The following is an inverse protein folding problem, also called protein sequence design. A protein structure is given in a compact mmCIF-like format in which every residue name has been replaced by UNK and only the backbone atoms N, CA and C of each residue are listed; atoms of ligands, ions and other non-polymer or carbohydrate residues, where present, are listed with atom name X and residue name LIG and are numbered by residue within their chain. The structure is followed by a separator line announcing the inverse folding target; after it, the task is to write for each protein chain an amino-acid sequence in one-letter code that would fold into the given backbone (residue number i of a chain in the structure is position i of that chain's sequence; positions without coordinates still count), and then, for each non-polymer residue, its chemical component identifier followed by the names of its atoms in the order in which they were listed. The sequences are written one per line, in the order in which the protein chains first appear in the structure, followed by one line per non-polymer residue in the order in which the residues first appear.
data_IF_287196384809
#
_entry.id   IF_287196384809
#
_cell.length_a   1.000
_cell.length_b   1.000
_cell.length_c   1.000
_cell.angle_alpha   90.00
_cell.angle_beta   90.00
_cell.angle_gamma   90.00
#
_symmetry.space_group_name_H-M   'P 1'
#
loop_
_entity.id
_entity.type
_entity.pdbx_description
1 polymer ?
#
# COMPACT_ATOMS: atom_id res chain seq x y z
N UNK A 1 -24.34 24.76 -28.59
CA UNK A 1 -24.18 23.35 -28.76
C UNK A 1 -24.46 22.21 -27.38
N UNK A 2 -25.82 21.94 -27.13
CA UNK A 2 -25.41 21.38 -26.05
C UNK A 2 -25.78 20.08 -25.88
N UNK A 3 -24.93 19.16 -25.55
CA UNK A 3 -24.65 17.87 -25.16
C UNK A 3 -24.06 17.73 -23.89
N UNK A 4 -25.00 17.30 -22.89
CA UNK A 4 -24.80 17.21 -21.55
C UNK A 4 -25.90 17.15 -20.65
N UNK A 5 -26.99 16.36 -21.26
CA UNK A 5 -28.64 16.69 -20.56
C UNK A 5 -28.88 14.87 -19.89
N UNK A 6 -28.21 14.31 -20.70
CA UNK A 6 -28.75 12.65 -20.73
C UNK A 6 -27.78 11.33 -20.18
N UNK A 7 -26.80 11.93 -19.17
CA UNK A 7 -26.56 10.96 -18.46
C UNK A 7 -26.76 10.53 -17.13
N UNK A 8 -27.76 11.17 -16.31
CA UNK A 8 -28.51 11.43 -14.97
C UNK A 8 -29.56 10.88 -14.83
N UNK A 9 -30.28 10.32 -15.95
CA UNK A 9 -31.70 9.97 -16.14
C UNK A 9 -31.60 9.02 -15.72
N UNK A 10 -32.47 8.49 -13.87
CA UNK A 10 -32.81 6.97 -13.49
C UNK A 10 -34.37 6.29 -14.40
N UNK A 11 -33.90 5.10 -14.25
CA UNK A 11 -34.48 4.41 -15.03
C UNK A 11 -35.89 4.25 -14.40
N UNK A 12 -36.70 5.04 -15.64
CA UNK A 12 -38.01 5.17 -15.22
C UNK A 12 -39.10 3.65 -15.10
N UNK A 13 -39.59 3.12 -13.60
CA UNK A 13 -40.30 1.98 -13.22
C UNK A 13 -39.60 0.43 -12.82
N UNK A 14 -39.09 0.95 -11.97
CA UNK A 14 -39.80 -0.42 -10.49
C UNK A 14 -40.59 0.53 -9.60
N UNK A 15 -41.98 0.78 -9.74
CA UNK A 15 -43.10 0.56 -8.71
C UNK A 15 -43.32 -1.16 -8.12
N UNK A 16 -42.80 -1.55 -7.41
CA UNK A 16 -43.18 -2.71 -7.17
C UNK A 16 -43.21 -2.42 -4.97
N UNK A 17 -44.22 -2.29 -5.33
CA UNK A 17 -44.83 -2.99 -3.36
C UNK A 17 -44.13 -3.96 -2.88
N UNK A 18 -43.13 -4.01 -2.43
CA UNK A 18 -42.79 -4.85 -1.16
C UNK A 18 -43.65 -4.58 -0.04
N UNK A 19 -44.77 -5.21 -0.29
CA UNK A 19 -45.58 -5.38 1.46
C UNK A 19 -44.43 -6.37 2.47
N UNK A 20 -43.44 -5.73 3.20
CA UNK A 20 -42.57 -6.39 4.13
C UNK A 20 -43.61 -6.67 5.45
N UNK A 21 -44.38 -7.57 5.53
CA UNK A 21 -45.31 -7.97 7.00
C UNK A 21 -43.79 -8.54 7.77
N UNK A 22 -43.23 -7.78 8.72
CA UNK A 22 -42.18 -7.98 9.48
C UNK A 22 -42.17 -7.09 10.48
N UNK A 23 -42.86 -7.45 11.84
CA UNK A 23 -42.64 -7.19 13.14
C UNK A 23 -41.85 -5.67 13.40
N UNK A 24 -42.43 -5.11 13.66
CA UNK A 24 -41.85 -3.43 14.51
C UNK A 24 -41.27 -3.93 15.74
N UNK A 25 -40.05 -3.80 15.30
CA UNK A 25 -38.68 -3.21 16.34
C UNK A 25 -38.23 -2.05 16.06
N UNK A 26 -39.34 -0.74 16.48
CA UNK A 26 -38.76 0.49 16.43
C UNK A 26 -37.67 0.43 17.10
N UNK A 27 -35.72 0.85 16.76
CA UNK A 27 -34.90 1.23 16.84
C UNK A 27 -35.72 2.60 17.46
N UNK A 28 -35.94 2.54 18.56
CA UNK A 28 -36.29 4.00 19.33
C UNK A 28 -34.57 4.70 19.12
N UNK A 29 -34.33 5.49 18.35
CA UNK A 29 -33.14 6.11 18.34
C UNK A 29 -33.46 7.70 19.21
N UNK A 30 -33.05 7.53 20.42
CA UNK A 30 -33.29 8.53 21.08
C UNK A 30 -32.23 9.98 20.99
N UNK A 31 -32.43 10.56 19.83
CA UNK A 31 -31.55 12.11 19.27
C UNK A 31 -31.66 12.65 20.67
N UNK A 32 -30.28 12.38 21.51
CA UNK A 32 -29.87 13.24 22.77
C UNK A 32 -29.65 14.81 21.86
N UNK A 33 -29.89 16.00 22.35
CA UNK A 33 -29.47 17.15 22.10
C UNK A 33 -28.20 17.30 22.40
N UNK A 34 -27.32 17.47 21.26
CA UNK A 34 -25.66 18.20 21.56
C UNK A 34 -25.83 19.34 22.58
N UNK A 35 -24.95 19.15 23.55
CA UNK A 35 -24.49 19.79 24.46
C UNK A 35 -23.62 20.81 23.67
N UNK A 36 -23.99 22.21 23.61
CA UNK A 36 -23.11 23.34 22.70
C UNK A 36 -22.94 24.33 23.82
N UNK A 37 -21.20 24.30 23.87
CA UNK A 37 -20.50 25.19 24.43
C UNK A 37 -19.83 26.30 23.65
N UNK A 38 -20.75 27.08 24.06
CA UNK A 38 -19.86 28.48 22.99
C UNK A 38 -18.52 28.90 23.81
N UNK A 39 -17.37 29.16 23.24
CA UNK A 39 -16.15 29.63 23.53
C UNK A 39 -16.34 30.96 23.68
N UNK A 40 -14.88 31.51 24.59
CA UNK A 40 -14.70 33.27 25.04
C UNK A 40 -14.27 33.72 23.70
N UNK A 41 -13.84 32.78 22.56
CA UNK A 41 -13.79 33.38 21.07
C UNK A 41 -14.64 33.35 20.10
N UNK A 42 -16.00 33.36 20.71
CA UNK A 42 -17.06 33.00 19.49
C UNK A 42 -17.26 31.67 18.73
N UNK A 43 -16.21 30.50 18.64
CA UNK A 43 -16.28 29.61 18.47
C UNK A 43 -17.38 28.40 18.96
N UNK A 44 -17.92 27.32 18.48
CA UNK A 44 -19.11 26.58 18.76
C UNK A 44 -18.43 25.33 19.03
N UNK A 45 -17.94 24.53 20.23
CA UNK A 45 -18.25 23.63 20.29
C UNK A 45 -19.65 22.56 20.35
N UNK A 46 -19.63 21.90 19.50
CA UNK A 46 -20.97 20.64 19.99
C UNK A 46 -20.31 18.82 20.23
N UNK A 47 -20.29 18.66 21.20
CA UNK A 47 -20.32 17.48 21.32
C UNK A 47 -21.14 16.57 21.15
N UNK A 48 -21.26 15.67 20.25
CA UNK A 48 -22.25 14.88 19.43
C UNK A 48 -22.30 13.67 20.22
N UNK A 49 -21.83 12.89 21.50
CA UNK A 49 -22.16 12.06 22.40
C UNK A 49 -22.02 12.80 24.03
N UNK A 50 -23.79 13.28 24.57
CA UNK A 50 -23.33 13.33 25.42
C UNK A 50 -22.77 12.70 27.00
N UNK A 51 -22.92 10.69 26.92
CA UNK A 51 -22.54 10.14 27.88
C UNK A 51 -21.78 9.06 27.70
N UNK A 52 -21.01 8.99 26.60
CA UNK A 52 -19.85 8.61 26.67
C UNK A 52 -18.48 9.22 27.91
N UNK A 53 -17.94 8.28 29.02
CA UNK A 53 -16.84 8.97 30.27
C UNK A 53 -15.97 8.41 29.14
N UNK A 54 -15.52 9.46 27.50
CA UNK A 54 -14.55 9.84 26.87
C UNK A 54 -13.68 11.06 27.38
N UNK A 55 -13.35 10.75 28.74
CA UNK A 55 -12.48 11.29 29.87
C UNK A 55 -10.59 10.75 29.24
N UNK A 56 -10.86 10.05 28.32
CA UNK A 56 -9.41 9.56 27.65
C UNK A 56 -9.74 9.95 25.86
N UNK A 57 -9.97 11.35 25.60
CA UNK A 57 -9.93 11.12 23.93
C UNK A 57 -8.16 10.19 23.95
N UNK A 58 -8.50 8.98 23.27
CA UNK A 58 -7.41 8.44 22.89
C UNK A 58 -6.48 9.12 21.83
N UNK A 59 -5.65 9.89 22.46
CA UNK A 59 -4.57 10.35 21.48
C UNK A 59 -4.29 9.55 19.80
N UNK A 60 -4.55 10.12 18.77
CA UNK A 60 -4.28 9.37 17.94
C UNK A 60 -2.98 8.42 17.80
N UNK A 61 -2.45 8.46 18.62
CA UNK A 61 -1.06 7.46 18.85
C UNK A 61 -1.26 6.46 19.92
N UNK A 62 -1.95 6.72 20.20
CA UNK A 62 -2.61 5.82 21.62
C UNK A 62 -2.59 4.34 21.08
N UNK A 63 -1.76 3.25 22.07
CA UNK A 63 -2.07 2.03 21.50
C UNK A 63 -3.62 1.41 22.04
N UNK A 64 -4.63 1.58 20.95
CA UNK A 64 -5.84 1.00 20.99
C UNK A 64 -6.23 -0.64 21.84
N UNK A 65 -5.06 -1.47 21.46
CA UNK A 65 -5.24 -3.07 22.26
C UNK A 65 -5.04 -2.60 23.68
N UNK A 66 -4.53 -1.51 23.83
CA UNK A 66 -4.51 -1.59 25.28
C UNK A 66 -6.09 -0.92 26.56
N UNK A 67 -7.16 -0.95 25.42
CA UNK A 67 -8.01 -0.17 25.87
C UNK A 67 -9.14 -2.17 25.67
N UNK A 68 -8.48 -3.30 25.55
CA UNK A 68 -8.99 -4.81 25.48
C UNK A 68 -8.76 -5.18 26.04
N UNK A 69 -9.51 -6.14 26.92
CA UNK A 69 -9.57 -7.68 27.60
C UNK A 69 -8.90 -8.42 26.86
N UNK A 70 -7.70 -9.56 27.29
CA UNK A 70 -6.95 -10.18 27.05
C UNK A 70 -8.20 -11.25 25.86
N UNK A 71 -9.27 -11.62 26.47
CA UNK A 71 -10.29 -12.51 25.70
C UNK A 71 -10.52 -11.78 24.31
N UNK A 72 -10.85 -10.45 24.48
CA UNK A 72 -10.88 -9.76 23.03
C UNK A 72 -9.66 -9.94 21.90
N UNK A 73 -8.71 -9.54 22.86
CA UNK A 73 -7.47 -9.56 22.35
C UNK A 73 -6.97 -10.82 21.51
N UNK A 74 -7.28 -12.32 21.72
CA UNK A 74 -7.14 -13.27 21.80
C UNK A 74 -8.03 -13.73 20.29
N UNK A 75 -9.34 -13.23 20.57
CA UNK A 75 -10.19 -13.32 19.11
C UNK A 75 -9.87 -12.71 18.37
N UNK A 76 -9.64 -11.58 18.51
CA UNK A 76 -9.30 -10.61 17.20
C UNK A 76 -7.68 -11.19 16.64
N UNK A 77 -6.62 -11.40 17.34
CA UNK A 77 -5.86 -11.95 16.88
C UNK A 77 -6.15 -13.25 15.50
N UNK A 78 -7.21 -14.27 16.43
CA UNK A 78 -7.14 -15.40 16.10
C UNK A 78 -7.87 -15.39 14.70
N UNK A 79 -8.75 -14.12 14.25
CA UNK A 79 -9.39 -13.42 13.26
C UNK A 79 -8.39 -13.28 12.22
N UNK A 80 -7.71 -12.14 12.76
CA UNK A 80 -6.48 -11.93 11.51
C UNK A 80 -5.62 -12.28 11.16
N UNK A 81 -5.25 -13.44 11.76
CA UNK A 81 -4.13 -14.96 11.40
C UNK A 81 -4.94 -15.55 10.41
N UNK A 82 -6.01 -15.33 10.67
CA UNK A 82 -7.21 -16.61 9.98
C UNK A 82 -7.14 -15.50 8.46
N UNK A 83 -7.99 -14.55 8.72
CA UNK A 83 -7.47 -13.35 6.85
C UNK A 83 -6.36 -13.47 6.41
N UNK A 84 -5.30 -13.61 7.23
CA UNK A 84 -4.01 -13.32 6.24
C UNK A 84 -3.88 -14.78 5.68
N UNK A 85 -4.12 -15.60 6.23
CA UNK A 85 -3.75 -17.59 6.19
C UNK A 85 -4.75 -17.16 4.74
N UNK A 86 -6.30 -16.75 4.70
CA UNK A 86 -7.20 -16.78 3.51
C UNK A 86 -6.47 -15.57 2.18
N UNK A 87 -5.89 -14.71 2.69
CA UNK A 87 -5.11 -13.90 1.58
C UNK A 87 -3.72 -14.71 0.83
N UNK A 88 -2.92 -15.47 1.73
CA UNK A 88 -2.00 -16.09 1.30
C UNK A 88 -2.46 -17.05 0.69
N UNK A 89 -3.58 -17.73 0.80
CA UNK A 89 -4.20 -18.80 -0.15
C UNK A 89 -4.54 -18.38 -1.34
N UNK A 90 -5.16 -17.18 -1.07
CA UNK A 90 -5.68 -16.67 -2.23
C UNK A 90 -4.74 -16.43 -4.08
N UNK A 91 -3.65 -15.79 -3.29
CA UNK A 91 -2.51 -15.74 -3.90
C UNK A 91 -1.89 -16.89 -4.55
N UNK A 92 -2.20 -18.28 -4.23
CA UNK A 92 -1.20 -19.76 -4.24
C UNK A 92 -0.97 -19.63 -6.00
N UNK A 93 -1.82 -19.52 -6.87
CA UNK A 93 -1.29 -19.49 -8.34
C UNK A 93 -0.42 -18.48 -8.74
N UNK A 94 -0.02 -17.41 -8.47
CA UNK A 94 0.64 -16.42 -8.59
C UNK A 94 2.23 -17.24 -7.92
N UNK A 95 2.35 -17.62 -6.60
CA UNK A 95 3.55 -17.62 -5.63
C UNK A 95 3.99 -18.79 -6.36
N UNK A 96 3.37 -20.02 -7.13
CA UNK A 96 3.65 -21.30 -7.34
C UNK A 96 4.27 -21.10 -9.01
N UNK A 97 3.70 -19.52 -9.77
CA UNK A 97 3.87 -18.98 -10.76
C UNK A 97 5.50 -18.28 -10.88
N UNK A 98 5.61 -17.81 -9.96
CA UNK A 98 7.11 -17.06 -9.24
C UNK A 98 8.45 -17.72 -8.66
N UNK A 99 7.35 -19.09 -7.91
CA UNK A 99 8.85 -20.05 -7.49
C UNK A 99 9.36 -20.75 -9.12
N UNK A 100 8.37 -21.31 -9.83
CA UNK A 100 9.12 -21.43 -11.20
C UNK A 100 9.53 -20.52 -12.09
N UNK A 101 9.62 -19.25 -11.89
CA UNK A 101 10.14 -18.38 -12.51
C UNK A 101 11.56 -18.18 -12.43
N UNK A 102 11.72 -18.08 -11.29
CA UNK A 102 13.05 -18.44 -10.16
C UNK A 102 13.63 -19.23 -10.31
N UNK A 103 13.37 -20.52 -10.75
CA UNK A 103 13.99 -21.76 -10.82
C UNK A 103 14.41 -21.51 -12.43
N UNK A 104 13.93 -21.18 -13.17
CA UNK A 104 14.42 -20.78 -14.64
C UNK A 104 15.43 -19.71 -14.73
N UNK A 105 15.14 -18.88 -13.48
CA UNK A 105 16.43 -17.61 -13.91
C UNK A 105 17.85 -17.87 -13.83
N UNK A 106 18.21 -18.81 -13.22
CA UNK A 106 19.72 -19.26 -12.96
C UNK A 106 19.98 -19.75 -14.01
N UNK A 107 21.24 -20.34 -14.01
CA UNK A 107 22.54 -21.78 -14.81
C UNK A 107 22.01 -22.73 -13.90
N UNK A 108 20.90 -23.51 -14.59
CA UNK A 108 21.41 -24.48 -13.81
C UNK A 108 21.30 -25.82 -14.93
N UNK A 109 21.60 -26.78 -14.44
CA UNK A 109 22.28 -27.71 -15.37
C UNK A 109 21.60 -29.13 -14.63
N UNK A 110 20.28 -29.47 -15.71
CA UNK A 110 19.94 -31.21 -15.12
C UNK A 110 19.97 -32.08 -15.98
N UNK A 111 20.89 -33.37 -15.43
CA UNK A 111 20.96 -34.11 -16.49
C UNK A 111 19.10 -34.65 -16.60
N UNK A 112 19.13 -34.73 -17.78
CA UNK A 112 18.02 -35.48 -18.62
C UNK A 112 18.16 -36.71 -19.38
N UNK A 113 17.51 -37.63 -19.35
CA UNK A 113 16.81 -38.70 -19.94
C UNK A 113 16.34 -38.42 -21.27
N UNK A 114 15.28 -37.58 -21.29
CA UNK A 114 14.35 -37.55 -21.91
C UNK A 114 14.91 -35.93 -23.40
N UNK A 115 15.08 -36.49 -24.55
CA UNK A 115 14.49 -37.19 -25.41
C UNK A 115 15.58 -38.54 -25.73
N UNK A 116 16.89 -38.46 -25.05
CA UNK A 116 17.69 -39.27 -24.94
C UNK A 116 18.42 -39.37 -23.66
N UNK A 117 19.20 -40.27 -23.33
CA UNK A 117 20.40 -40.57 -22.58
C UNK A 117 21.33 -39.09 -22.92
N UNK A 118 21.61 -38.35 -21.95
CA UNK A 118 22.63 -37.07 -22.10
C UNK A 118 22.16 -35.62 -23.01
N UNK A 119 20.67 -36.03 -22.93
CA UNK A 119 20.35 -34.94 -23.05
C UNK A 119 20.59 -33.55 -22.90
N UNK A 120 20.78 -32.22 -23.88
CA UNK A 120 21.37 -30.73 -23.01
C UNK A 120 20.35 -30.88 -21.92
N UNK A 121 20.49 -30.40 -20.12
CA UNK A 121 19.29 -30.01 -19.75
C UNK A 121 20.06 -28.60 -19.01
N UNK A 122 20.53 -27.94 -20.30
CA UNK A 122 20.76 -26.42 -20.14
C UNK A 122 19.30 -25.33 -19.79
N UNK A 123 18.96 -24.77 -18.99
CA UNK A 123 18.23 -23.60 -19.39
C UNK A 123 18.55 -22.31 -20.44
N UNK A 124 17.30 -22.08 -21.15
CA UNK A 124 17.91 -20.57 -21.54
C UNK A 124 17.70 -19.71 -21.03
N UNK A 125 19.10 -18.75 -20.71
CA UNK A 125 18.87 -17.35 -20.26
C UNK A 125 17.86 -16.29 -20.30
N UNK A 126 17.17 -16.59 -21.47
CA UNK A 126 16.12 -15.42 -21.85
C UNK A 126 15.35 -14.71 -21.07
N UNK A 127 14.69 -15.34 -19.59
CA UNK A 127 14.35 -14.77 -18.30
C UNK A 127 14.93 -14.23 -17.73
N UNK A 128 16.40 -13.96 -17.08
CA UNK A 128 17.23 -13.56 -17.14
C UNK A 128 17.60 -11.81 -17.57
N UNK A 129 18.04 -12.47 -19.48
CA UNK A 129 18.47 -10.87 -19.77
C UNK A 129 16.90 -9.77 -20.07
N UNK A 130 15.68 -10.44 -20.06
CA UNK A 130 14.82 -9.74 -20.13
C UNK A 130 14.60 -8.88 -19.00
N UNK A 131 14.69 -9.77 -17.57
CA UNK A 131 14.69 -9.13 -16.64
C UNK A 131 15.66 -7.70 -15.79
N UNK A 132 17.01 -8.26 -16.56
CA UNK A 132 18.04 -7.05 -16.58
C UNK A 132 17.62 -5.92 -17.62
N UNK A 133 17.05 -6.51 -18.95
CA UNK A 133 17.10 -5.27 -20.12
C UNK A 133 15.99 -4.11 -19.33
N UNK A 134 14.65 -4.88 -18.65
CA UNK A 134 13.73 -3.85 -18.34
C UNK A 134 14.14 -3.49 -16.98
N UNK A 135 15.19 -3.73 -15.96
CA UNK A 135 15.59 -2.94 -15.00
C UNK A 135 16.86 -2.12 -15.52
N UNK A 136 17.71 -2.33 -16.61
CA UNK A 136 18.48 -1.08 -16.75
C UNK A 136 17.81 -0.07 -17.82
N UNK A 137 16.83 -0.55 -18.80
CA UNK A 137 15.80 0.45 -19.47
C UNK A 137 14.90 1.47 -18.18
N UNK A 138 14.12 1.13 -17.48
CA UNK A 138 13.30 1.66 -16.37
C UNK A 138 13.94 2.31 -15.79
N UNK A 139 15.70 2.07 -15.21
CA UNK A 139 16.48 2.67 -14.21
C UNK A 139 16.61 3.73 -15.06
N UNK A 140 17.10 4.09 -16.05
CA UNK A 140 17.71 5.04 -16.74
C UNK A 140 16.37 5.94 -16.96
N UNK A 141 15.37 5.67 -17.53
CA UNK A 141 14.17 6.51 -16.71
C UNK A 141 13.64 7.28 -15.57
N UNK A 142 13.76 6.52 -14.89
CA UNK A 142 13.50 6.89 -13.26
C UNK A 142 14.10 7.59 -12.65
N UNK A 143 15.91 7.19 -12.86
CA UNK A 143 16.75 7.66 -11.88
C UNK A 143 17.88 8.37 -13.24
N UNK A 144 17.41 9.18 -14.22
CA UNK A 144 18.68 10.08 -14.60
C UNK A 144 19.81 10.98 -14.04
N UNK A 145 20.87 11.14 -15.12
CA UNK A 145 22.01 11.85 -14.44
C UNK A 145 21.80 13.20 -13.68
N UNK A 146 20.64 13.73 -13.86
CA UNK A 146 20.07 15.25 -13.60
C UNK A 146 19.90 15.06 -12.41
N UNK A 147 19.73 13.92 -11.68
CA UNK A 147 18.26 13.99 -10.73
C UNK A 147 16.27 12.96 -11.30
N UNK A 148 16.28 11.92 -9.73
CA UNK A 148 14.78 11.34 -10.09
C UNK A 148 13.57 12.49 -10.47
N UNK A 149 14.17 13.83 -9.53
CA UNK A 149 12.96 14.86 -9.58
C UNK A 149 13.03 15.91 -10.26
N UNK A 150 11.73 15.87 -10.56
CA UNK A 150 11.46 17.40 -11.67
C UNK A 150 9.83 17.85 -11.39
N UNK A 151 10.04 19.32 -11.08
CA UNK A 151 9.03 20.21 -10.32
C UNK A 151 8.34 20.88 -11.57
N UNK A 152 7.24 20.83 -11.60
CA UNK A 152 6.40 21.62 -12.61
C UNK A 152 5.55 22.86 -11.99
N UNK A 153 5.70 23.65 -12.28
CA UNK A 153 4.57 24.92 -11.59
C UNK A 153 3.02 24.89 -12.13
N UNK A 154 2.05 24.82 -11.03
CA UNK A 154 0.68 24.86 -11.52
C UNK A 154 0.21 26.10 -11.53
N UNK A 155 -0.39 27.06 -12.40
CA UNK A 155 -1.19 27.83 -12.37
C UNK A 155 -0.03 29.15 -13.23
N UNK A 156 -0.10 30.15 -12.62
CA UNK A 156 0.70 31.71 -13.01
C UNK A 156 1.98 31.03 -13.12
N UNK A 157 2.97 31.47 -13.88
CA UNK A 157 4.71 31.95 -13.59
C UNK A 157 5.03 32.86 -13.52
N UNK A 158 5.43 32.76 -12.06
CA UNK A 158 6.28 34.20 -11.88
C UNK A 158 8.05 33.66 -11.73
N UNK A 159 9.09 34.50 -11.60
CA UNK A 159 10.05 34.66 -11.56
C UNK A 159 9.92 34.05 -9.62
N UNK A 160 9.78 34.44 -8.82
CA UNK A 160 9.86 33.86 -7.34
C UNK A 160 9.28 32.10 -7.66
N UNK A 161 8.31 32.14 -8.05
CA UNK A 161 7.76 30.51 -8.26
C UNK A 161 8.97 29.63 -8.58
N UNK A 162 9.88 30.23 -9.94
CA UNK A 162 10.64 29.25 -11.14
C UNK A 162 11.71 29.34 -9.76
N UNK A 163 12.19 30.27 -9.04
CA UNK A 163 13.28 30.24 -8.43
C UNK A 163 13.14 29.49 -7.16
N UNK A 164 11.70 29.71 -6.49
CA UNK A 164 11.47 28.87 -5.30
C UNK A 164 11.00 26.88 -6.01
N UNK A 165 10.54 26.69 -6.72
CA UNK A 165 11.14 24.99 -7.63
C UNK A 165 12.04 24.79 -7.76
N UNK A 166 12.76 25.59 -8.09
CA UNK A 166 14.63 24.99 -8.74
C UNK A 166 15.13 24.60 -7.18
N UNK A 167 14.79 25.92 -6.25
CA UNK A 167 15.40 25.31 -5.02
C UNK A 167 14.58 23.58 -4.46
N UNK A 168 13.34 23.37 -4.75
CA UNK A 168 12.68 22.18 -4.26
C UNK A 168 13.08 21.71 -4.69
N UNK A 169 13.27 21.50 -6.44
CA UNK A 169 13.92 20.55 -6.84
C UNK A 169 15.42 19.99 -6.50
N UNK A 170 16.26 21.12 -6.19
CA UNK A 170 17.69 21.00 -5.69
C UNK A 170 17.77 20.44 -4.37
N UNK A 171 16.68 20.90 -3.72
CA UNK A 171 17.01 19.85 -2.21
C UNK A 171 15.93 18.35 -1.92
N UNK A 172 14.94 18.63 -3.05
CA UNK A 172 14.70 16.93 -3.33
C UNK A 172 15.60 15.93 -3.28
N UNK A 173 16.36 16.32 -4.77
CA UNK A 173 17.34 15.70 -5.22
C UNK A 173 18.36 15.59 -4.06
N UNK A 174 18.61 16.36 -3.84
CA UNK A 174 20.16 16.13 -2.94
C UNK A 174 19.38 14.69 -1.21
N UNK A 175 18.15 15.17 -0.87
CA UNK A 175 17.68 14.41 -0.01
C UNK A 175 17.78 12.60 -0.80
N UNK A 176 16.98 12.31 -2.09
CA UNK A 176 17.44 11.48 -2.64
C UNK A 176 18.52 10.69 -2.76
N UNK A 177 19.41 11.36 -3.23
CA UNK A 177 20.85 11.22 -3.91
C UNK A 177 21.79 11.01 -3.08
N UNK A 178 22.02 11.96 -2.09
CA UNK A 178 23.15 12.09 -1.33
C UNK A 178 22.40 11.60 0.49
N UNK A 179 21.48 12.01 0.75
CA UNK A 179 21.24 11.94 2.59
C UNK A 179 20.07 10.24 2.74
N UNK A 180 19.87 9.65 1.16
CA UNK A 180 19.16 8.83 1.09
C UNK A 180 20.05 7.47 0.67
N UNK A 181 21.19 7.34 1.44
CA UNK A 181 21.97 6.64 0.22
C UNK A 181 21.27 4.98 -0.34
N UNK A 182 20.46 4.70 0.74
CA UNK A 182 19.97 3.49 0.04
C UNK A 182 19.00 3.40 -0.82
N UNK A 183 18.23 4.70 -1.54
CA UNK A 183 17.08 4.92 -2.34
C UNK A 183 17.64 4.09 -3.52
N UNK A 184 18.54 4.67 -3.75
CA UNK A 184 19.25 4.09 -5.18
C UNK A 184 19.14 2.41 -5.43
N UNK A 185 20.08 1.75 -4.59
CA UNK A 185 20.21 0.45 -4.65
C UNK A 185 18.80 -0.34 -4.48
N UNK A 186 18.10 -0.07 -3.38
CA UNK A 186 16.81 -0.13 -3.19
C UNK A 186 15.71 -0.11 -3.90
N UNK A 187 15.64 0.70 -4.94
CA UNK A 187 15.21 1.08 -6.43
C UNK A 187 15.75 0.57 -7.70
N UNK A 188 17.08 -0.42 -7.83
CA UNK A 188 17.50 -1.12 -8.45
C UNK A 188 16.69 -2.34 -8.40
N UNK A 189 16.97 -3.16 -6.82
CA UNK A 189 16.03 -4.45 -6.56
C UNK A 189 14.28 -3.94 -6.64
N UNK A 190 13.69 -3.26 -6.41
CA UNK A 190 12.56 -2.88 -6.91
C UNK A 190 12.34 -2.91 -7.95
N UNK A 191 12.99 -2.56 -9.42
CA UNK A 191 12.16 -2.66 -10.80
C UNK A 191 12.96 -4.03 -11.10
N UNK A 192 14.15 -4.48 -10.75
CA UNK A 192 14.64 -5.91 -11.03
C UNK A 192 13.19 -7.13 -11.07
N UNK A 193 12.89 -6.79 -9.53
CA UNK A 193 12.10 -7.60 -8.53
C UNK A 193 10.55 -7.42 -9.16
N UNK A 194 10.11 -6.04 -10.38
CA UNK A 194 8.95 -5.70 -10.94
C UNK A 194 9.13 -6.57 -11.98
N UNK A 195 9.44 -6.62 -12.66
CA UNK A 195 10.03 -7.60 -13.62
C UNK A 195 9.83 -9.12 -13.64
N UNK A 196 9.83 -9.23 -12.66
CA UNK A 196 10.07 -10.72 -12.52
C UNK A 196 8.98 -11.41 -12.31
N UNK A 197 8.46 -10.46 -10.62
CA UNK A 197 6.96 -10.58 -9.70
C UNK A 197 6.01 -10.41 -10.35
N UNK A 198 6.36 -9.27 -11.16
CA UNK A 198 4.53 -8.21 -11.84
C UNK A 198 4.07 -7.25 -10.64
N UNK A 199 4.95 -7.53 -9.92
CA UNK A 199 4.44 -6.31 -8.71
C UNK A 199 5.87 -6.37 -7.99
N UNK A 200 5.90 -5.37 -7.36
CA UNK A 200 7.03 -4.91 -5.91
C UNK A 200 6.82 -3.48 -5.43
N UNK A 201 7.02 -3.52 -4.25
CA UNK A 201 6.18 -2.56 -2.85
C UNK A 201 7.75 -2.20 -2.68
N UNK A 202 7.64 -0.28 -2.13
CA UNK A 202 8.19 0.43 -1.52
C UNK A 202 7.81 1.01 -0.16
N UNK A 203 8.38 0.78 0.99
CA UNK A 203 8.00 1.18 2.18
C UNK A 203 9.20 2.86 2.42
N UNK A 204 8.36 3.77 2.48
CA UNK A 204 8.94 5.11 3.07
C UNK A 204 8.53 5.45 4.35
N UNK A 205 9.28 5.47 5.37
CA UNK A 205 9.30 6.34 6.48
C UNK A 205 10.59 7.01 7.21
N UNK A 206 10.12 7.73 8.56
CA UNK A 206 10.87 8.39 9.24
C UNK A 206 11.49 7.48 10.03
N UNK A 207 12.93 7.21 9.97
CA UNK A 207 13.72 6.62 11.52
C UNK A 207 14.39 7.46 11.93
N UNK A 208 13.54 7.30 13.42
CA UNK A 208 14.20 8.03 14.55
C UNK A 208 15.64 7.64 15.11
N UNK A 209 16.11 6.84 14.47
CA UNK A 209 17.67 6.24 14.64
C UNK A 209 18.30 7.27 13.70
N UNK A 210 18.11 7.40 12.87
CA UNK A 210 19.17 7.88 11.79
C UNK A 210 18.54 9.61 11.15
N UNK A 211 17.31 9.73 11.89
CA UNK A 211 16.79 11.09 12.03
C UNK A 211 16.41 11.72 10.78
N UNK A 212 16.14 10.77 9.96
CA UNK A 212 15.74 11.00 8.38
C UNK A 212 14.96 10.05 8.02
N UNK A 213 14.06 10.44 6.91
CA UNK A 213 13.50 9.68 5.84
C UNK A 213 14.20 8.73 5.12
N UNK A 214 13.37 7.43 4.98
CA UNK A 214 14.51 6.07 4.59
C UNK A 214 12.90 5.38 3.65
N UNK A 215 13.67 4.47 2.44
CA UNK A 215 13.26 4.47 1.77
C UNK A 215 13.82 2.64 1.27
N UNK A 216 12.59 1.72 1.47
CA UNK A 216 13.34 0.40 1.51
C UNK A 216 12.66 -0.38 0.52
N UNK A 217 13.31 -1.49 -0.65
CA UNK A 217 12.15 -2.05 -1.54
C UNK A 217 11.52 -3.26 -0.23
N UNK A 218 10.32 -3.58 -0.52
CA UNK A 218 9.89 -4.88 0.09
C UNK A 218 9.52 -5.48 -1.21
N UNK A 219 9.87 -7.12 -1.07
CA UNK A 219 9.67 -8.43 -1.71
C UNK A 219 8.18 -8.32 -2.16
N UNK A 220 7.46 -8.28 -2.74
CA UNK A 220 6.13 -9.07 -3.06
C UNK A 220 5.75 -10.34 -2.54
N UNK A 221 6.95 -10.67 -1.53
CA UNK A 221 6.03 -12.25 -0.85
C UNK A 221 5.93 -11.65 0.20
N UNK A 222 6.57 -10.24 1.01
CA UNK A 222 6.33 -10.01 1.98
C UNK A 222 5.13 -9.33 2.04
N UNK A 223 4.57 -8.69 1.09
CA UNK A 223 3.52 -7.89 1.24
C UNK A 223 2.32 -8.87 1.02
N UNK A 224 1.61 -9.32 1.58
CA UNK A 224 0.34 -9.81 1.34
C UNK A 224 -0.98 -8.83 1.34
N UNK A 225 -1.64 -9.09 0.28
CA UNK A 225 -2.92 -8.48 -0.25
C UNK A 225 -3.97 -9.39 -1.43
N UNK A 226 -4.71 -9.50 -0.78
CA UNK A 226 -6.19 -10.15 -1.35
C UNK A 226 -6.15 -9.82 -2.56
N UNK A 227 -5.88 -10.95 -3.58
CA UNK A 227 -5.64 -11.37 -5.05
C UNK A 227 -6.39 -10.54 -5.93
N UNK A 228 -8.12 -10.05 -5.21
CA UNK A 228 -8.42 -9.54 -5.89
C UNK A 228 -8.86 -7.88 -6.12
N UNK A 229 -7.61 -7.59 -4.96
CA UNK A 229 -7.03 -6.15 -4.71
C UNK A 229 -6.64 -5.56 -5.97
N UNK A 230 -7.45 -4.60 -6.89
CA UNK A 230 -6.98 -3.55 -7.78
C UNK A 230 -5.12 -2.98 -7.39
N UNK A 231 -5.45 -1.87 -6.28
CA UNK A 231 -4.27 -1.14 -5.27
C UNK A 231 -4.56 -1.13 -4.04
N UNK A 232 -3.12 -1.31 -3.55
CA UNK A 232 -3.25 -1.14 -2.07
C UNK A 232 -4.16 -0.34 -1.20
N UNK A 233 -4.69 1.20 -1.45
CA UNK A 233 -6.04 1.82 -1.02
C UNK A 233 -6.84 1.14 -1.10
N UNK A 234 -7.61 0.21 -2.11
CA UNK A 234 -8.65 -0.29 -2.26
C UNK A 234 -8.47 -1.48 -2.10
N UNK A 235 -7.86 -2.18 -1.52
CA UNK A 235 -7.80 -3.13 -0.41
C UNK A 235 -8.23 -3.82 0.64
N UNK A 236 -8.89 -4.66 1.24
CA UNK A 236 -9.49 -4.46 2.36
C UNK A 236 -8.27 -4.51 3.66
N UNK A 237 -7.00 -5.23 3.06
CA UNK A 237 -6.30 -5.49 4.17
C UNK A 237 -5.19 -5.54 3.48
N UNK A 238 -4.07 -4.91 3.77
CA UNK A 238 -2.78 -5.11 3.76
C UNK A 238 -1.81 -5.46 4.79
N UNK A 239 -0.82 -6.48 4.36
CA UNK A 239 -0.26 -7.30 5.58
C UNK A 239 0.76 -7.21 5.11
N UNK A 240 1.96 -6.88 6.38
CA UNK A 240 3.48 -6.43 5.50
C UNK A 240 4.74 -7.86 6.70
N UNK A 241 5.07 -8.86 6.10
CA UNK A 241 5.88 -9.98 7.23
C UNK A 241 6.51 -8.85 7.50
N UNK A 242 7.29 -8.91 8.58
CA UNK A 242 8.49 -8.54 8.88
C UNK A 242 9.20 -9.58 9.95
N UNK A 243 10.37 -10.21 9.39
CA UNK A 243 11.03 -11.01 10.59
C UNK A 243 11.77 -10.29 11.45
N UNK A 244 11.78 -10.37 12.31
CA UNK A 244 12.54 -9.04 13.48
C UNK A 244 13.05 -10.68 14.52
N UNK A 245 14.13 -9.93 15.28
CA UNK A 245 14.91 -10.52 16.25
C UNK A 245 14.28 -10.34 17.76
N UNK A 246 14.67 -10.83 18.44
CA UNK A 246 13.85 -10.74 20.01
C UNK A 246 14.41 -9.05 20.64
N UNK A 247 15.60 -8.57 20.23
CA UNK A 247 16.01 -7.17 20.37
C UNK A 247 15.66 -6.27 19.71
N UNK A 248 15.35 -6.09 18.37
CA UNK A 248 14.26 -5.48 17.81
C UNK A 248 13.17 -5.14 17.81
N UNK A 249 12.22 -6.38 18.75
CA UNK A 249 11.30 -6.13 19.68
C UNK A 249 11.16 -5.61 20.51
N UNK A 250 12.02 -5.13 21.68
CA UNK A 250 12.65 -4.71 22.66
C UNK A 250 12.19 -3.05 22.63
#
# INVERSE_FOLDING_TARGET
MAIEKGLYAAPEGIDDELEMEGEDSALEIEIVDPEMVTMSDGSVEITLIPDANVTDVMSFDANLAEALDDGQLNELADELVGLVDADIDSRKDWADTFVRGLDVLGFKYEERTDPWEGACGVYSTVLAEAAIRFQAETMSETFPAAGPVRVKIIGEENKDKEEAANRVKADMNYELTERMVEYRPEHERLLYSLGLAGSAFKKVYFDPNMGRQVAIYIPAEDVVVPYGASHVESAERVTHIMRKTKNELK
#
